data_IF_643994536449
#
_entry.id   IF_643994536449
#
_cell.length_a   1.000
_cell.length_b   1.000
_cell.length_c   1.000
_cell.angle_alpha   90.00
_cell.angle_beta   90.00
_cell.angle_gamma   90.00
#
_symmetry.space_group_name_H-M   'P 1'
#
loop_
_entity.id
_entity.type
_entity.pdbx_description
1 polymer ?
#
# COMPACT_ATOMS: atom_id res chain seq x y z
N UNK A 1 13.16 9.58 11.12
CA UNK A 1 12.72 8.05 11.52
C UNK A 1 12.96 7.13 10.39
N UNK A 2 14.37 6.63 10.33
CA UNK A 2 15.10 5.40 9.42
C UNK A 2 14.18 3.93 9.67
N UNK A 3 13.59 3.41 8.64
CA UNK A 3 13.12 1.90 8.71
C UNK A 3 14.35 1.01 8.72
N UNK A 4 14.16 0.07 9.29
CA UNK A 4 14.99 -1.27 9.62
C UNK A 4 15.21 -1.75 8.27
N UNK A 5 16.02 -2.45 8.45
CA UNK A 5 16.65 -3.41 6.90
C UNK A 5 15.20 -4.27 6.37
N UNK A 6 14.50 -4.41 7.69
CA UNK A 6 13.55 -5.74 7.39
C UNK A 6 12.29 -5.10 6.99
N UNK A 7 11.83 -3.86 7.18
CA UNK A 7 10.94 -3.25 7.20
C UNK A 7 11.18 -2.33 5.72
N UNK A 8 12.53 -2.16 5.79
CA UNK A 8 12.40 -1.22 3.98
C UNK A 8 12.65 -2.15 2.82
N UNK A 9 13.13 -4.05 3.29
CA UNK A 9 12.78 -4.98 2.23
C UNK A 9 10.81 -4.97 2.16
N UNK A 10 10.36 -5.35 2.87
CA UNK A 10 9.40 -5.78 3.10
C UNK A 10 7.82 -4.54 2.67
N UNK A 11 8.17 -3.60 2.37
CA UNK A 11 7.67 -2.26 2.11
C UNK A 11 8.25 -2.17 0.59
N UNK A 12 9.18 -2.67 -0.20
CA UNK A 12 9.83 -2.61 -1.22
C UNK A 12 8.94 -3.69 -2.00
N UNK A 13 8.81 -4.87 -1.02
CA UNK A 13 8.41 -6.09 -2.01
C UNK A 13 6.73 -5.78 -2.36
N UNK A 14 6.10 -4.99 -0.81
CA UNK A 14 4.62 -4.61 -1.10
C UNK A 14 4.65 -3.77 -2.22
N UNK A 15 5.64 -2.46 -2.59
CA UNK A 15 5.47 -1.59 -3.47
C UNK A 15 5.41 -2.58 -5.19
N UNK A 16 6.61 -3.30 -5.42
CA UNK A 16 6.73 -4.02 -6.34
C UNK A 16 5.51 -5.07 -6.66
N UNK A 17 5.10 -5.81 -5.80
CA UNK A 17 3.81 -6.44 -5.96
C UNK A 17 2.27 -5.76 -6.48
N UNK A 18 2.43 -4.55 -5.98
CA UNK A 18 0.84 -3.53 -5.86
C UNK A 18 1.21 -3.25 -7.54
N UNK A 19 2.80 -2.49 -7.69
CA UNK A 19 2.85 -2.54 -9.27
C UNK A 19 2.79 -3.53 -10.40
N UNK A 20 3.02 -4.78 -9.89
CA UNK A 20 3.04 -5.23 -10.99
C UNK A 20 1.75 -5.81 -10.88
N UNK A 21 0.98 -5.95 -9.98
CA UNK A 21 -0.82 -6.37 -10.39
C UNK A 21 -1.62 -4.98 -10.83
N UNK A 22 -0.42 -3.80 -11.43
CA UNK A 22 -1.07 -2.51 -12.15
C UNK A 22 -1.95 -1.01 -11.64
N UNK A 23 -1.17 -1.27 -10.24
CA UNK A 23 -1.77 0.16 -9.75
C UNK A 23 -1.32 1.07 -10.06
N UNK A 24 -2.18 1.99 -9.85
CA UNK A 24 -1.77 3.62 -10.83
C UNK A 24 -1.20 4.78 -10.01
N UNK A 25 -0.07 4.07 -9.39
CA UNK A 25 1.11 4.70 -8.32
C UNK A 25 2.23 5.34 -8.79
N UNK A 26 1.88 5.80 -10.51
CA UNK A 26 2.99 6.62 -10.92
C UNK A 26 3.80 5.66 -11.81
N UNK A 27 4.16 4.35 -11.18
CA UNK A 27 5.18 3.18 -11.67
C UNK A 27 4.24 2.51 -12.82
N UNK A 28 5.68 2.12 -13.99
CA UNK A 28 5.42 0.75 -14.59
C UNK A 28 6.11 -0.28 -14.20
N UNK A 29 5.26 -1.22 -14.49
CA UNK A 29 6.56 -3.08 -14.30
C UNK A 29 6.83 -2.93 -15.26
N UNK A 30 8.04 -3.87 -15.49
CA UNK A 30 8.34 -4.56 -14.10
C UNK A 30 9.72 -3.47 -13.17
N UNK A 31 9.31 -3.55 -11.85
CA UNK A 31 9.56 -2.88 -11.00
C UNK A 31 10.93 -3.18 -10.27
N UNK A 32 12.39 -2.72 -10.26
CA UNK A 32 13.63 -3.68 -9.34
C UNK A 32 13.17 -3.02 -7.82
N UNK A 33 13.95 -4.10 -7.05
CA UNK A 33 14.07 -4.00 -5.84
C UNK A 33 14.98 -3.06 -5.16
N UNK A 34 15.65 -2.54 -5.92
CA UNK A 34 16.65 -1.20 -5.54
C UNK A 34 15.80 -0.15 -6.04
N UNK A 35 14.99 0.45 -6.63
CA UNK A 35 14.23 1.27 -7.54
C UNK A 35 12.83 1.66 -6.32
N UNK A 36 12.21 0.26 -5.94
CA UNK A 36 11.59 0.48 -5.13
C UNK A 36 12.22 0.70 -3.23
N UNK A 37 13.66 0.29 -2.88
CA UNK A 37 14.16 0.58 -1.92
C UNK A 37 14.10 1.99 -1.99
N UNK A 38 15.07 2.72 -2.79
CA UNK A 38 15.02 3.99 -3.44
C UNK A 38 14.22 4.83 -3.03
N UNK A 39 12.66 4.46 -3.09
CA UNK A 39 12.00 4.64 -3.20
C UNK A 39 11.79 5.33 -1.96
N UNK A 40 11.36 3.88 -0.98
CA UNK A 40 11.18 4.52 0.58
C UNK A 40 12.11 4.63 1.35
N UNK A 41 13.20 5.03 0.58
CA UNK A 41 14.25 5.80 1.83
C UNK A 41 14.23 7.48 1.20
N UNK A 42 13.67 7.53 0.42
CA UNK A 42 13.71 8.75 -0.07
C UNK A 42 12.11 9.46 0.91
N UNK A 43 10.71 8.89 1.02
CA UNK A 43 9.49 8.89 1.82
C UNK A 43 9.92 9.25 2.74
N UNK A 44 10.46 8.82 3.76
CA UNK A 44 10.35 9.76 4.97
C UNK A 44 11.55 11.30 4.74
N UNK A 45 10.44 12.04 5.38
CA UNK A 45 10.60 13.54 5.64
C UNK A 45 9.86 14.10 7.17
N UNK A 46 10.46 15.58 7.20
CA UNK A 46 10.11 16.03 8.26
C UNK A 46 8.12 16.17 8.35
N UNK A 47 7.81 16.25 7.02
CA UNK A 47 6.25 16.74 7.24
C UNK A 47 5.43 15.88 6.88
N UNK A 48 6.03 13.85 6.56
CA UNK A 48 5.08 13.20 6.07
C UNK A 48 5.41 12.19 7.47
N UNK A 49 4.32 11.15 7.85
CA UNK A 49 3.52 10.41 8.53
C UNK A 49 3.04 9.29 7.62
N UNK A 50 4.10 8.49 7.92
CA UNK A 50 3.75 6.57 7.35
C UNK A 50 3.45 5.68 8.19
N UNK A 51 2.02 4.92 8.02
CA UNK A 51 1.37 4.34 8.59
C UNK A 51 1.52 3.23 8.27
N UNK A 52 1.79 1.93 8.59
CA UNK A 52 1.83 0.67 8.23
C UNK A 52 0.78 -0.12 8.91
N UNK A 53 -0.15 -0.96 7.93
CA UNK A 53 -0.44 -2.21 9.13
C UNK A 53 0.74 -3.34 9.47
N UNK A 54 0.79 -3.82 10.10
CA UNK A 54 1.43 -5.07 10.22
C UNK A 54 0.91 -6.26 11.03
N UNK A 55 1.11 -7.83 10.58
CA UNK A 55 0.21 -8.28 10.99
C UNK A 55 1.06 -9.77 11.14
N UNK A 56 1.53 -10.28 12.70
CA UNK A 56 3.07 -11.40 12.74
C UNK A 56 3.88 -10.72 12.30
N UNK A 57 4.78 -9.87 12.90
CA UNK A 57 5.21 -9.31 12.19
C UNK A 57 5.43 -8.75 10.55
N UNK A 58 5.12 -9.24 9.47
CA UNK A 58 4.48 -8.35 8.16
C UNK A 58 3.90 -7.43 7.92
N UNK A 59 4.59 -6.42 7.15
CA UNK A 59 3.65 -5.61 7.04
C UNK A 59 2.50 -5.97 5.50
N UNK A 60 1.35 -5.37 5.65
CA UNK A 60 0.25 -5.57 5.12
C UNK A 60 -0.10 -4.57 4.39
N UNK A 61 -1.09 -4.95 3.17
CA UNK A 61 -1.93 -3.75 2.52
C UNK A 61 -2.79 -2.74 3.16
N UNK A 62 -3.11 -1.90 3.25
CA UNK A 62 -4.01 -0.18 3.68
C UNK A 62 -5.08 -0.90 4.01
N UNK A 63 -5.68 -2.11 2.93
CA UNK A 63 -7.23 -2.64 3.56
C UNK A 63 -7.41 -3.08 5.47
N UNK A 64 -6.00 -3.69 5.82
CA UNK A 64 -5.89 -3.80 7.02
C UNK A 64 -5.13 -2.63 8.02
N UNK A 65 -4.99 -1.97 7.62
CA UNK A 65 -4.67 -0.54 8.27
C UNK A 65 -6.50 -0.08 8.52
N UNK A 66 -6.84 0.04 7.42
CA UNK A 66 -8.55 0.76 7.65
C UNK A 66 -9.09 -0.31 8.78
N UNK A 67 -9.55 -1.59 8.70
CA UNK A 67 -9.91 -2.25 9.88
C UNK A 67 -9.34 -2.10 11.20
N UNK A 68 -8.00 -2.14 11.29
CA UNK A 68 -7.23 -2.08 12.31
C UNK A 68 -7.44 -0.60 13.25
N UNK A 69 -7.88 0.29 12.19
CA UNK A 69 -8.45 1.76 13.04
C UNK A 69 -9.85 1.94 13.51
N UNK A 70 -10.56 0.61 13.41
CA UNK A 70 -11.70 0.49 13.81
C UNK A 70 -12.59 0.77 12.60
N UNK A 71 -12.23 1.40 11.98
CA UNK A 71 -13.17 0.98 10.26
C UNK A 71 -14.04 0.16 9.87
N UNK A 72 -14.90 0.35 9.22
CA UNK A 72 -15.85 -1.34 9.09
C UNK A 72 -15.88 -0.85 7.16
N UNK A 73 -16.04 -2.09 6.93
CA UNK A 73 -16.38 -1.97 5.56
C UNK A 73 -17.80 -1.87 4.84
N UNK A 74 -18.39 -1.20 4.29
CA UNK A 74 -19.51 -0.50 3.62
C UNK A 74 -19.82 -1.60 2.39
N UNK A 75 -18.84 -1.83 2.10
CA UNK A 75 -19.22 -2.97 0.83
C UNK A 75 -17.45 -2.59 -0.37
N UNK A 76 -18.21 -3.40 -1.02
CA UNK A 76 -16.99 -4.01 -2.40
C UNK A 76 -17.86 -3.35 -3.67
N UNK A 77 -16.83 -2.82 -4.78
CA UNK A 77 -17.65 -2.69 -6.39
C UNK A 77 -16.48 -3.51 -6.84
N UNK A 78 -16.91 -4.77 -7.20
CA UNK A 78 -16.02 -5.19 -8.16
C UNK A 78 -15.65 -4.86 -9.74
N UNK A 79 -14.40 -4.93 -9.82
CA UNK A 79 -13.95 -4.90 -10.87
C UNK A 79 -13.75 -3.27 -11.87
N UNK A 80 -13.66 -2.36 -10.65
CA UNK A 80 -14.53 -1.26 -10.60
C UNK A 80 -13.12 -0.11 -10.95
N UNK A 81 -12.27 -0.15 -10.68
CA UNK A 81 -10.98 0.71 -10.68
C UNK A 81 -10.10 0.06 -11.11
N UNK A 82 -10.15 0.99 -12.73
CA UNK A 82 -9.30 0.27 -14.02
C UNK A 82 -7.93 0.94 -13.79
N UNK A 83 -6.68 0.09 -13.86
CA UNK A 83 -5.40 0.23 -13.81
C UNK A 83 -4.96 1.21 -15.17
N UNK A 84 -3.89 1.50 -15.22
CA UNK A 84 -3.31 2.09 -16.66
C UNK A 84 -2.61 0.89 -17.27
N UNK A 85 -1.99 -0.17 -17.12
CA UNK A 85 -2.20 -1.07 -17.87
C UNK A 85 -3.42 -1.88 -17.91
N UNK A 86 -4.52 -1.54 -17.90
CA UNK A 86 -6.19 -2.06 -18.32
C UNK A 86 -6.26 -2.92 -17.83
N UNK A 87 -5.72 -3.67 -16.61
CA UNK A 87 -6.38 -4.65 -15.57
C UNK A 87 -7.26 -3.68 -14.58
N UNK A 88 -8.56 -4.59 -14.02
CA UNK A 88 -9.55 -4.14 -13.10
C UNK A 88 -9.36 -4.74 -11.91
N UNK A 89 -9.25 -3.45 -10.67
CA UNK A 89 -9.04 -3.95 -9.07
C UNK A 89 -10.53 -3.56 -8.81
N UNK A 90 -10.83 -4.15 -7.66
CA UNK A 90 -12.33 -3.77 -6.91
C UNK A 90 -11.86 -2.45 -5.81
N UNK A 91 -12.69 -1.94 -5.98
CA UNK A 91 -12.59 -0.51 -4.72
C UNK A 91 -13.70 -1.01 -3.91
N UNK A 92 -12.70 -1.17 -2.57
CA UNK A 92 -13.73 -1.20 -1.16
C UNK A 92 -13.74 -0.23 -0.34
N UNK A 93 -14.80 0.21 0.00
CA UNK A 93 -15.59 1.77 0.19
C UNK A 93 -15.30 1.30 2.13
N UNK A 94 -14.58 1.74 2.87
CA UNK A 94 -14.81 2.02 4.38
C UNK A 94 -15.42 3.07 5.35
N UNK A 95 -15.83 2.83 6.12
CA UNK A 95 -16.18 3.96 7.01
C UNK A 95 -16.31 3.77 8.71
N UNK A 96 -16.06 4.71 9.32
CA UNK A 96 -16.08 4.85 10.23
C UNK A 96 -17.33 5.76 11.30
N UNK A 97 -17.99 5.35 12.28
CA UNK A 97 -18.55 6.38 12.86
C UNK A 97 -18.01 7.32 13.95
N UNK A 98 -18.07 8.10 14.16
CA UNK A 98 -17.50 9.40 15.01
C UNK A 98 -18.59 10.04 15.82
N UNK A 99 -18.36 9.60 16.96
CA UNK A 99 -18.88 9.96 18.31
C UNK A 99 -18.73 11.08 18.86
#
# INVERSE_FOLDING_TARGET
MEFSEEELHQLSQLLIDVVEDGASLGFLPPMQLEEARAYWTLVPHEHVKIWVAVQVDVIVETNQLYLSMGYQEAGRVPEFARSDDGSYHDTVLYFKTIE
#
